data_IF_009738686334
#
_entry.id   IF_009738686334
#
_cell.length_a   1.000
_cell.length_b   1.000
_cell.length_c   1.000
_cell.angle_alpha   90.00
_cell.angle_beta   90.00
_cell.angle_gamma   90.00
#
_symmetry.space_group_name_H-M   'P 1'
#
loop_
_entity.id
_entity.type
_entity.pdbx_description
1 polymer ?
#
# COMPACT_ATOMS: atom_id res chain seq x y z
N UNK A 1 -5.86 -13.78 -8.06
CA UNK A 1 -6.23 -12.69 -7.32
C UNK A 1 -6.80 -11.97 -8.37
N UNK A 2 -8.41 -11.15 -8.03
CA UNK A 2 -8.99 -10.19 -8.98
C UNK A 2 -8.36 -8.86 -8.25
N UNK A 3 -8.15 -8.26 -8.88
CA UNK A 3 -8.08 -6.72 -8.76
C UNK A 3 -9.30 -5.88 -9.20
N UNK A 4 -9.25 -4.79 -8.62
CA UNK A 4 -10.30 -3.83 -9.05
C UNK A 4 -9.79 -3.34 -10.85
N UNK A 5 -8.91 -3.22 -11.22
CA UNK A 5 -8.06 -2.58 -12.49
C UNK A 5 -8.67 -3.65 -13.67
N UNK A 6 -8.38 -4.75 -13.30
CA UNK A 6 -9.35 -6.12 -13.91
C UNK A 6 -10.78 -6.07 -14.65
N UNK A 7 -11.62 -5.02 -13.66
CA UNK A 7 -13.07 -5.15 -13.38
C UNK A 7 -13.46 -4.41 -14.39
N UNK A 8 -15.19 -4.67 -15.50
CA UNK A 8 -15.63 -4.09 -16.21
C UNK A 8 -16.73 -3.08 -15.71
N UNK A 9 -17.04 -2.19 -16.20
CA UNK A 9 -18.19 -1.86 -15.87
C UNK A 9 -19.68 -2.79 -16.07
N UNK A 10 -20.90 -2.99 -14.68
CA UNK A 10 -21.23 -2.03 -13.40
C UNK A 10 -19.82 -2.42 -12.60
N UNK A 11 -19.50 -3.43 -12.67
CA UNK A 11 -18.90 -3.89 -11.11
C UNK A 11 -17.93 -3.13 -10.93
N UNK A 12 -16.88 -2.90 -11.86
CA UNK A 12 -15.88 -1.44 -11.44
C UNK A 12 -16.30 -0.92 -10.51
N UNK A 13 -17.59 -0.04 -11.39
CA UNK A 13 -18.37 1.07 -10.41
C UNK A 13 -18.57 0.47 -8.42
N UNK A 14 -18.97 -0.21 -8.75
CA UNK A 14 -19.40 -1.07 -7.41
C UNK A 14 -18.38 -1.00 -6.45
N UNK A 15 -17.41 -1.83 -6.97
CA UNK A 15 -15.80 -1.56 -6.42
C UNK A 15 -15.33 -0.38 -5.94
N UNK A 16 -15.37 0.63 -6.52
CA UNK A 16 -14.40 1.48 -6.51
C UNK A 16 -15.48 2.93 -5.71
N UNK A 17 -16.59 2.67 -5.60
CA UNK A 17 -17.38 3.28 -4.11
C UNK A 17 -17.32 3.03 -3.55
N UNK A 18 -16.66 1.73 -2.65
CA UNK A 18 -15.97 1.62 -1.46
C UNK A 18 -14.58 2.29 -0.71
N UNK A 19 -13.86 2.40 -1.88
CA UNK A 19 -12.97 3.41 -1.65
C UNK A 19 -13.09 4.96 -1.87
N UNK A 20 -14.17 5.15 -2.64
CA UNK A 20 -14.21 7.02 -3.43
C UNK A 20 -14.50 7.82 -1.88
N UNK A 21 -14.78 7.63 -0.71
CA UNK A 21 -14.82 8.26 0.56
C UNK A 21 -13.73 8.63 0.48
N UNK A 22 -12.52 8.14 0.41
CA UNK A 22 -11.13 8.61 1.00
C UNK A 22 -10.06 9.62 0.21
N UNK A 23 -11.02 9.47 -1.53
CA UNK A 23 -10.35 10.25 -2.23
C UNK A 23 -11.42 11.58 -2.59
N UNK A 24 -11.91 12.34 -1.86
CA UNK A 24 -12.23 13.25 -1.69
C UNK A 24 -11.52 14.68 -1.68
N UNK A 25 -11.62 15.51 -2.26
CA UNK A 25 -10.62 16.57 -1.56
C UNK A 25 -11.14 17.16 -0.42
N UNK A 26 -12.11 16.63 0.46
CA UNK A 26 -11.74 17.00 1.79
C UNK A 26 -11.00 16.11 2.80
N UNK A 27 -11.43 14.60 2.40
CA UNK A 27 -10.70 13.48 2.71
C UNK A 27 -8.71 13.77 2.88
N UNK A 28 -8.48 14.39 1.59
CA UNK A 28 -6.51 14.22 0.87
C UNK A 28 -6.64 15.38 1.82
N UNK A 29 -7.20 16.54 1.98
CA UNK A 29 -6.94 18.05 2.90
C UNK A 29 -6.94 17.09 4.35
N UNK A 30 -7.56 16.20 4.69
CA UNK A 30 -7.34 15.87 5.77
C UNK A 30 -5.88 15.22 6.15
N UNK A 31 -5.45 15.13 4.98
CA UNK A 31 -4.07 13.93 5.15
C UNK A 31 -2.53 14.93 5.11
N UNK A 32 -2.56 16.42 5.13
CA UNK A 32 -1.79 17.51 4.83
C UNK A 32 -1.16 17.29 6.55
N UNK A 33 -1.62 17.20 7.43
CA UNK A 33 -0.29 16.90 8.59
C UNK A 33 0.48 15.21 8.36
N UNK A 34 -0.46 14.47 7.99
CA UNK A 34 0.24 13.04 8.10
C UNK A 34 1.55 13.28 6.72
N UNK A 35 1.40 14.36 5.10
CA UNK A 35 2.14 14.43 4.50
C UNK A 35 3.34 15.76 5.21
N UNK A 36 2.82 16.25 5.88
CA UNK A 36 3.85 17.71 6.20
C UNK A 36 4.92 16.67 7.13
N UNK A 37 4.34 15.91 7.92
CA UNK A 37 5.16 15.15 8.94
C UNK A 37 5.73 14.23 8.56
N UNK A 38 5.79 13.45 7.37
CA UNK A 38 6.59 12.62 6.62
C UNK A 38 8.15 12.97 5.86
N UNK A 39 7.36 14.23 5.26
CA UNK A 39 8.52 15.02 4.63
C UNK A 39 9.25 16.04 5.69
N UNK A 40 8.79 15.89 7.20
CA UNK A 40 10.06 16.84 7.98
C UNK A 40 10.68 15.73 8.62
N UNK A 41 10.34 14.62 8.77
CA UNK A 41 10.97 13.33 9.59
C UNK A 41 11.82 12.99 8.11
N UNK A 42 11.49 12.92 7.17
CA UNK A 42 12.88 12.43 6.15
C UNK A 42 13.95 13.57 6.00
N UNK A 43 13.50 14.86 6.10
CA UNK A 43 14.06 16.03 5.74
C UNK A 43 15.27 15.72 7.09
N UNK A 44 14.50 15.79 8.22
CA UNK A 44 15.18 15.80 9.55
C UNK A 44 16.43 14.83 9.68
N UNK A 45 16.01 13.88 9.15
CA UNK A 45 17.07 12.51 9.00
C UNK A 45 18.23 12.48 7.89
N UNK A 46 17.68 13.71 6.35
CA UNK A 46 18.84 13.62 5.96
C UNK A 46 19.78 14.62 6.49
N UNK A 47 19.77 15.88 6.90
CA UNK A 47 20.30 17.01 7.39
C UNK A 47 20.74 16.31 8.90
N UNK A 48 20.62 15.62 9.77
CA UNK A 48 21.23 15.01 10.56
C UNK A 48 21.60 16.37 11.15
N UNK A 49 22.29 15.92 12.39
CA UNK A 49 22.75 16.97 13.53
C UNK A 49 23.49 18.72 12.72
N UNK A 50 24.10 18.34 11.77
CA UNK A 50 25.27 19.38 10.84
C UNK A 50 23.94 20.26 10.41
N UNK A 51 23.07 19.86 9.46
CA UNK A 51 22.08 20.59 8.97
C UNK A 51 22.91 20.25 7.55
N UNK A 52 23.31 19.41 6.97
CA UNK A 52 23.99 18.67 5.94
C UNK A 52 23.71 17.44 5.98
N UNK A 53 23.82 17.02 4.52
CA UNK A 53 23.94 15.47 4.12
C UNK A 53 23.75 15.39 2.74
N UNK A 54 24.21 13.78 2.83
CA UNK A 54 24.17 13.49 0.99
C UNK A 54 23.36 11.87 1.18
N UNK A 55 22.46 11.83 0.07
CA UNK A 55 21.77 10.50 0.01
C UNK A 55 21.12 10.23 -1.38
N UNK A 56 20.71 9.08 -1.22
CA UNK A 56 20.14 8.25 -2.41
C UNK A 56 18.61 9.00 -2.17
N UNK A 57 18.40 10.08 -3.48
CA UNK A 57 17.38 10.77 -3.13
C UNK A 57 16.17 9.42 -3.62
N UNK A 58 16.21 8.48 -4.82
CA UNK A 58 15.20 7.65 -5.01
C UNK A 58 14.85 6.57 -3.71
N UNK A 59 15.90 6.13 -3.05
CA UNK A 59 15.45 5.23 -2.31
C UNK A 59 15.10 5.93 -0.98
N UNK A 60 16.09 7.38 -0.36
CA UNK A 60 15.67 7.93 0.90
C UNK A 60 14.85 8.81 1.04
N UNK A 61 14.31 9.25 -0.20
CA UNK A 61 13.45 10.35 -0.36
C UNK A 61 12.28 10.07 -1.43
N UNK A 62 12.44 9.26 -2.35
CA UNK A 62 11.55 9.41 -3.39
C UNK A 62 10.45 8.02 -3.15
N UNK A 63 10.93 7.12 -3.08
CA UNK A 63 10.57 5.82 -2.59
C UNK A 63 9.38 5.83 -1.22
N UNK A 64 10.41 6.49 0.18
CA UNK A 64 10.14 6.58 1.46
C UNK A 64 8.99 7.42 1.75
N UNK A 65 8.63 8.33 0.89
CA UNK A 65 7.52 9.50 1.38
C UNK A 65 6.21 8.91 1.19
N UNK A 66 6.30 8.08 -0.21
CA UNK A 66 4.97 7.48 -1.19
C UNK A 66 4.76 6.21 0.14
N UNK A 67 5.75 5.48 0.11
CA UNK A 67 4.99 4.11 1.20
C UNK A 67 5.03 4.69 2.43
N UNK A 68 5.77 5.76 3.33
CA UNK A 68 5.09 6.69 4.51
C UNK A 68 3.43 7.07 4.67
N UNK A 69 3.03 7.71 3.67
CA UNK A 69 1.51 7.77 2.98
C UNK A 69 0.47 6.38 3.08
N UNK A 70 1.27 5.64 2.11
CA UNK A 70 0.45 4.74 1.71
C UNK A 70 0.24 3.69 2.86
N UNK A 71 1.00 3.39 3.91
CA UNK A 71 1.47 2.39 5.17
C UNK A 71 0.43 3.26 5.95
N UNK A 72 0.04 4.72 5.94
CA UNK A 72 -0.59 5.28 7.09
C UNK A 72 -2.19 5.00 6.72
N UNK A 73 -2.51 5.06 5.55
CA UNK A 73 -3.41 5.03 4.98
C UNK A 73 -4.37 3.57 4.95
N UNK A 74 -3.48 2.50 5.19
CA UNK A 74 -3.47 1.50 4.98
C UNK A 74 -3.28 0.32 6.12
N UNK A 75 -3.09 1.57 7.33
CA UNK A 75 -3.04 0.51 8.45
C UNK A 75 -1.98 -0.21 8.09
N UNK A 76 -0.76 -0.16 7.55
CA UNK A 76 0.26 -0.70 7.88
C UNK A 76 1.59 -0.43 8.55
N UNK A 77 1.47 -0.54 10.24
CA UNK A 77 2.60 -0.98 10.93
C UNK A 77 3.57 0.01 10.08
N UNK A 78 4.84 0.73 11.14
CA UNK A 78 6.48 1.39 10.64
C UNK A 78 6.91 0.22 10.73
N UNK A 79 7.30 -0.57 10.82
CA UNK A 79 8.17 -1.86 11.26
C UNK A 79 7.96 -2.49 10.18
N UNK A 80 6.65 -2.50 9.12
CA UNK A 80 6.55 -3.62 8.32
C UNK A 80 6.80 -3.20 7.27
N UNK A 81 6.75 -1.24 7.25
CA UNK A 81 7.44 -0.66 5.63
C UNK A 81 8.01 -1.32 4.95
N UNK A 82 9.63 -1.67 5.74
CA UNK A 82 11.12 -2.29 4.70
C UNK A 82 9.61 -3.80 3.73
N UNK A 83 9.33 -4.45 4.23
CA UNK A 83 8.73 -5.82 3.91
C UNK A 83 7.65 -5.50 2.81
N UNK A 84 6.86 -3.93 3.00
CA UNK A 84 5.87 -3.73 2.51
C UNK A 84 6.79 -2.93 0.70
N UNK A 85 8.12 -2.22 0.54
CA UNK A 85 8.53 -2.00 -0.41
C UNK A 85 9.54 -2.87 -1.18
N UNK A 86 9.69 -4.16 -0.24
CA UNK A 86 10.28 -5.03 -0.96
C UNK A 86 9.51 -5.76 -2.13
N UNK A 87 8.65 -6.05 -1.00
CA UNK A 87 7.03 -7.19 -1.60
C UNK A 87 6.99 -6.74 -3.10
N UNK A 88 6.47 -5.18 -2.91
CA UNK A 88 5.91 -4.42 -3.98
C UNK A 88 6.81 -4.09 -4.96
N UNK A 89 8.44 -3.69 -4.83
CA UNK A 89 9.50 -3.61 -5.73
C UNK A 89 9.45 -5.36 -6.68
N UNK A 90 9.38 -6.42 -6.08
CA UNK A 90 9.29 -7.72 -6.56
C UNK A 90 8.25 -8.20 -7.15
N UNK A 91 7.29 -7.18 -7.21
CA UNK A 91 5.65 -7.58 -7.72
C UNK A 91 5.54 -7.05 -8.89
N UNK A 92 6.62 -5.43 -9.06
CA UNK A 92 6.61 -5.08 -10.23
C UNK A 92 7.50 -5.41 -11.27
N UNK A 93 8.90 -5.51 -10.58
CA UNK A 93 9.88 -5.67 -11.43
C UNK A 93 10.39 -7.37 -11.60
N UNK A 94 9.46 -7.70 -11.30
CA UNK A 94 9.45 -9.68 -11.93
C UNK A 94 10.78 -9.58 -12.87
N UNK A 95 10.83 -9.25 -13.94
CA UNK A 95 11.56 -9.61 -14.64
C UNK A 95 13.45 -8.56 -14.53
N UNK A 96 13.10 -7.56 -13.38
CA UNK A 96 14.50 -7.04 -13.11
C UNK A 96 15.50 -8.23 -12.15
N UNK A 97 16.49 -8.41 -12.85
CA UNK A 97 17.35 -9.49 -12.12
C UNK A 97 18.02 -9.11 -10.90
N UNK A 98 18.33 -7.92 -10.40
CA UNK A 98 18.44 -7.43 -9.11
C UNK A 98 17.36 -7.71 -8.28
N UNK A 99 15.79 -7.69 -8.54
CA UNK A 99 14.96 -7.83 -6.97
C UNK A 99 14.41 -9.60 -7.49
N UNK A 100 14.68 -9.93 -8.27
CA UNK A 100 14.39 -11.25 -8.28
C UNK A 100 15.04 -12.39 -7.32
N UNK A 101 14.15 -13.29 -7.05
CA UNK A 101 14.58 -14.29 -5.77
C UNK A 101 15.40 -14.91 -6.85
N UNK A 102 16.59 -15.04 -6.37
CA UNK A 102 17.92 -15.78 -6.61
C UNK A 102 17.62 -17.06 -6.98
N UNK A 103 17.47 -18.23 -7.87
CA UNK A 103 17.74 -19.39 -8.03
C UNK A 103 16.17 -20.27 -7.71
N UNK A 104 15.11 -19.83 -7.64
CA UNK A 104 13.54 -19.85 -7.77
C UNK A 104 13.02 -20.09 -8.91
N UNK A 105 11.97 -20.94 -9.35
CA UNK A 105 11.35 -21.10 -10.45
C UNK A 105 10.70 -19.98 -10.38
N UNK A 106 10.18 -19.00 -11.38
CA UNK A 106 9.54 -17.55 -11.62
C UNK A 106 8.01 -18.21 -10.58
N UNK A 107 7.66 -19.36 -11.30
CA UNK A 107 5.83 -19.68 -10.86
C UNK A 107 6.21 -19.77 -9.60
N UNK A 108 6.92 -20.00 -8.93
CA UNK A 108 6.93 -20.93 -7.14
C UNK A 108 7.73 -18.86 -6.52
N UNK A 109 8.40 -18.29 -6.94
CA UNK A 109 8.82 -17.26 -6.77
C UNK A 109 7.79 -16.24 -6.91
N UNK A 110 6.26 -16.55 -7.58
CA UNK A 110 5.01 -15.38 -7.46
C UNK A 110 4.33 -16.12 -6.60
N UNK A 111 4.46 -17.18 -6.16
CA UNK A 111 3.37 -18.20 -5.06
C UNK A 111 3.61 -17.39 -3.90
N UNK A 112 5.15 -17.56 -3.76
CA UNK A 112 5.39 -17.46 -2.50
C UNK A 112 5.19 -15.55 -2.09
N UNK A 113 5.72 -14.46 -3.03
CA UNK A 113 5.21 -13.45 -2.97
C UNK A 113 3.23 -13.00 -2.74
N UNK A 114 3.05 -13.79 -3.65
CA UNK A 114 1.54 -13.58 -3.33
C UNK A 114 1.19 -13.64 -1.83
N UNK A 115 1.86 -15.48 -1.40
CA UNK A 115 1.56 -16.37 0.56
C UNK A 115 1.77 -14.63 1.25
N UNK A 116 3.39 -14.15 0.61
CA UNK A 116 3.92 -13.41 2.27
C UNK A 116 3.14 -11.88 1.88
N UNK A 117 2.62 -11.22 1.04
CA UNK A 117 1.76 -10.28 0.55
C UNK A 117 0.17 -10.56 1.37
N UNK A 118 -0.44 -11.67 1.33
CA UNK A 118 -1.47 -12.54 1.73
C UNK A 118 -1.77 -12.33 3.14
N UNK A 119 -0.54 -12.69 3.64
CA UNK A 119 0.02 -12.99 5.26
C UNK A 119 0.20 -11.38 5.91
N UNK A 120 0.85 -10.48 5.16
CA UNK A 120 1.40 -9.17 5.68
C UNK A 120 -0.22 -8.35 5.40
N UNK A 121 -0.78 -8.40 4.88
CA UNK A 121 -2.41 -8.04 5.07
C UNK A 121 -3.47 -8.35 5.21
N UNK A 122 -3.58 -9.69 6.04
CA UNK A 122 -4.78 -10.62 6.27
C UNK A 122 -4.40 -9.97 8.02
N UNK A 123 -3.55 -9.96 8.61
CA UNK A 123 -3.53 -9.40 10.33
C UNK A 123 -4.02 -7.98 10.36
N UNK A 124 -3.47 -7.25 9.01
CA UNK A 124 -4.58 -5.64 8.96
C UNK A 124 -5.98 -5.96 8.84
N UNK A 125 -6.63 -6.43 7.81
CA UNK A 125 -7.91 -6.48 7.74
C UNK A 125 -8.71 -7.55 8.67
N UNK A 126 -7.77 -8.34 9.23
CA UNK A 126 -8.65 -8.52 10.55
C UNK A 126 -8.39 -7.74 11.79
N UNK A 127 -7.67 -6.89 12.04
CA UNK A 127 -7.62 -6.14 12.93
C UNK A 127 -9.06 -5.01 12.72
N UNK A 128 -8.75 -4.41 11.43
CA UNK A 128 -9.60 -3.41 10.76
C UNK A 128 -11.36 -3.85 11.24
N UNK A 129 -11.51 -5.58 11.03
CA UNK A 129 -12.88 -5.66 10.77
C UNK A 129 -13.10 -6.03 12.33
N UNK A 130 -12.34 -6.21 13.57
CA UNK A 130 -12.54 -6.08 14.98
C UNK A 130 -12.35 -5.04 15.43
N UNK A 131 -11.61 -4.09 15.00
CA UNK A 131 -11.34 -2.59 15.98
C UNK A 131 -11.33 -1.57 14.59
N UNK A 132 -12.62 -1.20 14.53
CA UNK A 132 -12.55 0.23 13.27
C UNK A 132 -11.85 0.96 13.67
N UNK A 133 -11.26 1.91 12.85
CA UNK A 133 -10.54 3.13 12.65
C UNK A 133 -10.89 4.12 11.81
N UNK A 134 -11.02 5.25 11.80
CA UNK A 134 -10.96 6.17 10.28
C UNK A 134 -9.76 6.44 9.68
N UNK A 135 -9.60 5.20 8.88
CA UNK A 135 -8.68 4.77 7.61
C UNK A 135 -8.92 3.98 6.62
N UNK A 136 -8.35 4.22 5.45
CA UNK A 136 -8.85 3.51 3.96
C UNK A 136 -8.70 2.06 4.51
N UNK A 137 -7.87 1.40 5.36
CA UNK A 137 -7.82 0.27 5.75
C UNK A 137 -9.37 -0.56 6.55
N UNK A 138 -9.83 0.20 7.25
CA UNK A 138 -11.48 -0.09 7.94
C UNK A 138 -12.42 0.17 6.52
N UNK A 139 -12.08 1.09 6.12
CA UNK A 139 -13.40 0.68 4.59
C UNK A 139 -13.26 -0.16 4.08
N UNK A 140 -11.75 -0.52 3.67
CA UNK A 140 -11.69 -1.65 2.75
C UNK A 140 -11.96 -3.26 3.46
N UNK A 141 -11.97 -3.16 4.41
CA UNK A 141 -12.02 -4.43 5.49
C UNK A 141 -13.49 -4.06 6.13
N UNK A 142 -14.02 -3.69 5.69
CA UNK A 142 -15.16 -3.67 6.39
C UNK A 142 -16.20 -3.39 4.75
N UNK A 143 -15.60 -2.79 4.03
CA UNK A 143 -16.64 -2.79 2.99
C UNK A 143 -17.43 -3.70 2.23
N UNK A 144 -18.87 -3.14 1.45
CA UNK A 144 -20.01 -3.81 0.98
C UNK A 144 -19.56 -3.59 -0.27
N UNK A 145 -20.10 -4.74 -1.17
CA UNK A 145 -20.28 -4.36 -2.70
C UNK A 145 -22.16 -4.92 -3.04
N UNK A 146 -22.81 -4.29 -3.57
CA UNK A 146 -23.85 -4.55 -3.55
C UNK A 146 -24.99 -5.68 -1.94
N UNK A 147 -24.37 -4.67 -0.97
CA UNK A 147 -24.80 -4.97 0.06
C UNK A 147 -24.36 -6.25 0.88
N UNK A 148 -23.28 -7.17 0.00
CA UNK A 148 -22.75 -7.94 0.40
C UNK A 148 -21.04 -7.70 0.91
N UNK A 149 -20.88 -8.08 2.03
CA UNK A 149 -19.45 -8.18 2.18
C UNK A 149 -18.57 -8.20 1.33
N UNK A 150 -17.79 -7.79 1.05
CA UNK A 150 -16.49 -8.15 0.12
C UNK A 150 -15.35 -9.15 0.54
N UNK A 151 -15.31 -10.10 -0.37
CA UNK A 151 -14.17 -11.20 0.25
C UNK A 151 -13.38 -10.70 0.38
N UNK A 152 -12.44 -11.85 1.22
CA UNK A 152 -11.05 -11.29 1.59
C UNK A 152 -9.47 -11.34 0.14
N UNK A 153 -10.29 -11.98 -0.86
CA UNK A 153 -9.43 -11.90 -2.04
C UNK A 153 -9.25 -10.37 -3.08
N UNK A 154 -10.80 -10.04 -2.80
CA UNK A 154 -11.03 -8.63 -3.18
C UNK A 154 -10.60 -7.63 -2.53
N UNK A 155 -10.59 -7.38 -0.88
CA UNK A 155 -10.22 -6.56 -0.44
C UNK A 155 -8.58 -6.63 -0.44
N UNK A 156 -7.82 -7.80 -0.29
CA UNK A 156 -6.43 -8.04 -0.79
C UNK A 156 -5.92 -7.06 -1.47
N UNK A 157 -6.59 -7.22 -3.02
CA UNK A 157 -6.67 -6.94 -4.29
C UNK A 157 -6.88 -5.35 -4.18
N UNK A 158 -7.41 -4.60 -3.35
CA UNK A 158 -7.30 -3.71 -3.12
C UNK A 158 -6.29 -3.40 -2.59
N UNK A 159 -5.97 -3.50 -1.22
CA UNK A 159 -4.52 -3.32 -0.55
C UNK A 159 -3.46 -3.35 -1.82
N UNK A 160 -3.26 -4.51 -2.45
CA UNK A 160 -2.18 -4.53 -3.34
C UNK A 160 -2.37 -3.14 -4.56
N UNK A 161 -3.50 -3.43 -5.48
CA UNK A 161 -3.54 -2.03 -5.97
C UNK A 161 -3.36 -0.74 -5.53
N UNK A 162 -3.84 -0.32 -4.13
CA UNK A 162 -3.61 1.08 -4.20
C UNK A 162 -2.08 1.11 -3.18
N UNK A 163 -1.36 0.20 -3.13
CA UNK A 163 0.05 0.54 -2.73
C UNK A 163 0.81 0.24 -4.19
N UNK A 164 0.62 -0.25 -4.98
CA UNK A 164 1.20 -0.52 -5.95
C UNK A 164 1.04 0.73 -7.35
N UNK A 165 -0.54 1.47 -7.44
CA UNK A 165 -0.47 2.48 -7.98
C UNK A 165 -0.01 4.26 -7.33
N UNK A 166 0.17 3.71 -5.71
CA UNK A 166 0.57 4.97 -5.25
C UNK A 166 1.87 5.16 -4.85
N UNK A 167 2.74 4.01 -5.00
CA UNK A 167 3.94 4.16 -4.91
C UNK A 167 4.69 4.26 -6.29
N UNK A 168 4.69 3.06 -6.79
CA UNK A 168 5.39 3.27 -8.09
C UNK A 168 5.38 4.15 -9.42
N UNK A 169 3.66 5.24 -9.17
CA UNK A 169 3.99 6.02 -10.16
C UNK A 169 4.31 7.48 -9.57
N UNK A 170 4.00 7.34 -8.40
CA UNK A 170 4.47 9.08 -7.48
C UNK A 170 5.90 9.74 -7.54
#
# INVERSE_FOLDING_TARGET
MRVIIEMDPPEHRDYRKVASPVFTPRAVTAMDDVIRKSAREIVDRLAGETGEGECDFANDVAAAHPLRILSTMLGVPRESEPDILRLTNQHFASDDPDLQRKGEDRRQALLELGLDLYQLFQKIIQDRRGNPRDDLATLLANGKVNGQPMGMMETLGYYLITFSAGHDTT
#
